data_IF_266662395932
#
_entry.id   IF_266662395932
#
_cell.length_a   1.000
_cell.length_b   1.000
_cell.length_c   1.000
_cell.angle_alpha   90.00
_cell.angle_beta   90.00
_cell.angle_gamma   90.00
#
_symmetry.space_group_name_H-M   'P 1'
#
loop_
_entity.id
_entity.type
_entity.pdbx_description
1 polymer ?
#
# COMPACT_ATOMS: atom_id res chain seq x y z
N UNK A 1 -4.63 21.12 -6.61
CA UNK A 1 -4.46 20.43 -5.85
C UNK A 1 -5.06 19.53 -5.10
N UNK A 2 -4.11 18.25 -5.30
CA UNK A 2 -5.22 17.13 -4.60
C UNK A 2 -5.05 17.16 -2.86
N UNK A 3 -6.14 16.87 -2.59
CA UNK A 3 -5.90 16.45 -0.85
C UNK A 3 -6.65 15.27 -0.72
N UNK A 4 -5.97 14.24 -1.17
CA UNK A 4 -6.37 13.13 -1.02
C UNK A 4 -5.64 12.25 -0.66
N UNK A 5 -5.87 11.16 0.40
CA UNK A 5 -5.10 10.14 1.34
C UNK A 5 -5.10 8.61 0.71
N UNK A 6 -3.84 8.25 0.00
CA UNK A 6 -4.18 7.17 -0.59
C UNK A 6 -3.88 5.75 0.09
N UNK A 7 -4.79 4.79 -0.30
CA UNK A 7 -4.79 3.56 0.72
C UNK A 7 -4.01 2.75 -0.62
N UNK A 8 -2.56 2.35 -0.97
CA UNK A 8 -1.98 1.38 -1.44
C UNK A 8 -1.20 0.30 -1.52
N UNK A 9 -1.28 -0.57 -1.95
CA UNK A 9 -0.71 -1.98 -1.78
C UNK A 9 0.28 -2.22 -2.53
N UNK A 10 1.21 -2.07 -2.27
CA UNK A 10 3.18 -2.53 -2.96
C UNK A 10 2.99 -4.47 -3.14
N UNK A 11 3.72 -4.76 -3.70
CA UNK A 11 4.14 -5.93 -4.45
C UNK A 11 5.68 -5.98 -4.50
N UNK A 12 5.96 -6.88 -4.29
CA UNK A 12 7.58 -7.25 -4.92
C UNK A 12 7.79 -7.52 -6.16
N UNK A 13 8.40 -7.02 -7.04
CA UNK A 13 8.58 -7.50 -7.71
C UNK A 13 9.04 -9.05 -8.51
N UNK A 14 9.81 -9.43 -7.63
CA UNK A 14 10.12 -10.88 -8.10
C UNK A 14 10.37 -11.65 -6.17
N UNK A 15 9.79 -12.69 -6.46
CA UNK A 15 8.58 -13.32 -6.49
C UNK A 15 7.15 -13.11 -7.21
N UNK A 16 7.31 -11.77 -6.57
CA UNK A 16 5.81 -11.07 -6.48
C UNK A 16 4.75 -11.50 -5.51
N UNK A 17 5.31 -12.64 -4.35
CA UNK A 17 3.78 -13.18 -3.93
C UNK A 17 4.11 -12.27 -2.37
N UNK A 18 4.99 -11.14 -1.97
CA UNK A 18 5.21 -10.35 -0.92
C UNK A 18 4.34 -9.15 -1.47
N UNK A 19 3.54 -8.88 0.40
CA UNK A 19 2.73 -7.60 0.07
C UNK A 19 2.65 -6.93 1.05
N UNK A 20 2.48 -5.30 0.83
CA UNK A 20 2.68 -4.41 1.94
C UNK A 20 1.09 -3.45 1.46
N UNK A 21 0.61 -3.34 2.72
CA UNK A 21 -0.58 -1.87 2.92
C UNK A 21 -0.12 -1.23 3.58
N UNK A 22 -0.70 0.15 2.98
CA UNK A 22 0.01 1.27 3.30
C UNK A 22 -0.69 2.57 3.01
N UNK A 23 -0.94 3.92 4.03
CA UNK A 23 -1.56 5.08 3.55
C UNK A 23 -0.79 6.04 3.36
N UNK A 24 -0.70 6.87 2.09
CA UNK A 24 -0.10 8.46 2.18
C UNK A 24 -0.57 9.19 1.34
N UNK A 25 0.25 10.50 1.53
CA UNK A 25 -0.74 11.62 0.76
C UNK A 25 0.13 11.68 -0.75
N UNK A 26 1.25 11.26 -0.55
CA UNK A 26 2.56 10.89 -1.39
C UNK A 26 2.72 9.46 -2.01
N UNK A 27 2.00 9.16 -3.02
CA UNK A 27 2.45 7.87 -3.33
C UNK A 27 3.83 7.85 -3.68
N UNK A 28 4.29 8.43 -4.78
CA UNK A 28 5.82 8.27 -5.49
C UNK A 28 6.62 8.59 -4.28
N UNK A 29 6.51 9.59 -3.69
CA UNK A 29 7.75 9.40 -2.46
C UNK A 29 7.52 8.03 -1.39
N UNK A 30 6.52 7.66 -1.06
CA UNK A 30 6.27 6.80 -0.18
C UNK A 30 7.11 5.39 -1.21
N UNK A 31 6.45 5.12 -2.64
CA UNK A 31 7.00 4.26 -2.99
C UNK A 31 8.91 4.23 -3.21
N UNK A 32 8.98 5.54 -3.29
CA UNK A 32 10.58 5.74 -3.39
C UNK A 32 11.30 5.04 -1.62
N UNK A 33 10.90 5.63 -0.88
CA UNK A 33 11.46 5.59 0.01
C UNK A 33 11.55 3.91 0.59
N UNK A 34 10.44 3.11 0.18
CA UNK A 34 10.48 1.66 0.02
C UNK A 34 11.11 0.47 -0.57
N UNK A 35 11.86 1.88 -1.53
CA UNK A 35 12.36 1.24 -2.58
C UNK A 35 14.05 1.20 -2.52
N UNK A 36 14.16 2.41 -1.31
CA UNK A 36 15.53 2.45 -0.75
C UNK A 36 16.05 1.92 0.45
N UNK A 37 15.20 0.95 0.73
CA UNK A 37 15.07 0.48 2.04
C UNK A 37 14.68 1.29 3.48
N UNK A 38 14.18 2.28 3.26
CA UNK A 38 14.21 3.17 4.73
C UNK A 38 12.71 2.46 5.08
N UNK A 39 11.89 1.93 5.15
CA UNK A 39 11.42 1.36 5.67
C UNK A 39 11.35 -0.29 6.10
N UNK A 40 11.68 -0.36 7.13
CA UNK A 40 12.30 -1.42 7.65
C UNK A 40 11.41 -2.90 7.20
N UNK A 41 10.71 -3.24 7.70
CA UNK A 41 9.68 -4.03 7.02
C UNK A 41 9.50 -4.75 5.67
N UNK A 42 9.80 -3.73 4.75
CA UNK A 42 9.54 -3.74 3.24
C UNK A 42 11.25 -4.17 2.67
N UNK A 43 12.08 -3.67 3.19
CA UNK A 43 13.86 -3.49 2.60
C UNK A 43 14.45 -4.82 2.78
N UNK A 44 13.81 -6.29 3.19
CA UNK A 44 14.22 -7.49 3.02
C UNK A 44 13.62 -7.53 0.96
N UNK A 45 12.65 -7.02 0.55
CA UNK A 45 12.05 -7.50 -0.34
C UNK A 45 11.86 -6.79 -2.25
N UNK A 46 12.63 -5.48 -1.65
CA UNK A 46 12.63 -4.40 -2.58
C UNK A 46 13.44 -5.25 -3.88
N UNK A 47 12.93 -4.83 -5.22
CA UNK A 47 12.17 -3.42 -5.46
C UNK A 47 10.93 -3.65 -5.25
N UNK A 48 9.62 -3.06 -5.09
CA UNK A 48 7.95 -2.96 -5.06
C UNK A 48 7.70 -2.01 -5.95
N UNK A 49 6.60 -2.61 -6.21
CA UNK A 49 5.97 -1.81 -7.39
C UNK A 49 4.34 -1.37 -6.63
N UNK A 50 3.70 -0.57 -7.22
CA UNK A 50 2.11 -0.40 -6.44
C UNK A 50 1.44 -1.33 -7.57
N UNK A 51 1.09 -1.98 -6.75
CA UNK A 51 -0.46 -2.78 -7.41
C UNK A 51 -1.52 -2.12 -7.78
N UNK A 52 -1.88 -1.32 -6.28
CA UNK A 52 -3.76 -0.66 -6.63
C UNK A 52 -3.07 0.39 -5.68
N UNK A 53 -3.85 1.54 -5.49
CA UNK A 53 -4.34 2.57 -4.71
C UNK A 53 -5.26 3.06 -5.11
N UNK A 54 -5.63 3.70 -3.85
CA UNK A 54 -7.32 4.17 -3.51
C UNK A 54 -7.32 5.49 -3.07
N UNK A 55 -7.78 6.22 -3.90
CA UNK A 55 -7.87 7.82 -3.66
C UNK A 55 -9.29 8.03 -2.50
N UNK A 56 -8.79 8.43 -1.18
CA UNK A 56 -10.09 8.81 -0.38
C UNK A 56 -9.56 10.46 -0.01
N UNK A 57 -10.82 10.95 -0.27
CA UNK A 57 -11.01 12.60 0.48
C UNK A 57 -10.78 12.20 1.45
N UNK A 58 -11.44 11.67 2.57
CA UNK A 58 -11.25 11.34 3.88
C UNK A 58 -10.35 10.86 5.11
N UNK A 59 -9.56 11.70 5.34
CA UNK A 59 -8.16 10.67 5.95
C UNK A 59 -8.72 9.40 6.86
N UNK A 60 -10.07 10.04 7.80
CA UNK A 60 -10.23 8.37 8.73
C UNK A 60 -10.66 7.73 7.78
N UNK A 61 -11.46 7.93 6.83
CA UNK A 61 -12.07 6.52 5.88
C UNK A 61 -11.09 5.87 5.44
N UNK A 62 -9.72 6.77 4.70
CA UNK A 62 -8.24 5.91 4.90
C UNK A 62 -7.65 5.18 5.31
N UNK A 63 -7.41 5.95 6.78
CA UNK A 63 -6.95 4.87 7.71
C UNK A 63 -7.94 3.74 7.47
N UNK A 64 -9.46 3.56 8.21
CA UNK A 64 -10.24 2.44 8.36
C UNK A 64 -10.01 1.52 7.32
N UNK A 65 -9.79 2.33 6.10
CA UNK A 65 -9.65 1.01 4.58
C UNK A 65 -8.50 0.03 5.60
N UNK A 66 -7.44 1.02 5.17
CA UNK A 66 -6.40 0.05 5.40
C UNK A 66 -6.11 -0.83 6.41
N UNK A 67 -7.06 -0.53 7.68
CA UNK A 67 -6.99 -1.09 8.55
C UNK A 67 -7.77 -2.53 8.39
N UNK A 68 -9.04 -2.08 7.63
CA UNK A 68 -9.68 -3.53 7.08
C UNK A 68 -9.13 -4.05 5.94
N UNK A 69 -8.15 -3.74 5.36
CA UNK A 69 -7.25 -4.04 4.57
C UNK A 69 -6.36 -5.28 5.21
N UNK A 70 -6.01 -5.10 5.99
CA UNK A 70 -5.13 -6.21 7.02
C UNK A 70 -5.79 -6.98 7.74
N UNK A 71 -7.48 -7.34 7.84
CA UNK A 71 -7.85 -8.13 8.70
C UNK A 71 -7.93 -9.38 7.75
N UNK A 72 -8.51 -10.67 8.32
CA UNK A 72 -8.83 -11.60 7.32
C UNK A 72 -9.69 -11.39 6.40
N UNK A 73 -10.54 -10.88 6.34
CA UNK A 73 -11.79 -10.26 5.81
C UNK A 73 -11.08 -9.46 4.23
N UNK A 74 -10.18 -8.02 5.11
CA UNK A 74 -9.56 -7.60 3.87
C UNK A 74 -9.07 -8.02 3.02
N UNK A 75 -7.74 -9.31 3.37
CA UNK A 75 -7.20 -9.92 2.54
C UNK A 75 -7.82 -10.61 1.68
N UNK A 76 -8.92 -11.14 2.22
CA UNK A 76 -9.83 -12.42 1.16
C UNK A 76 -10.44 -10.71 -0.06
N UNK A 77 -10.50 -9.42 0.15
CA UNK A 77 -11.38 -8.62 -0.42
C UNK A 77 -10.23 -8.67 -1.53
N UNK A 78 -8.72 -8.29 -1.08
CA UNK A 78 -7.83 -7.92 -2.10
C UNK A 78 -7.27 -9.64 -2.55
N UNK A 79 -7.55 -10.89 -2.79
CA UNK A 79 -7.50 -11.60 -3.41
C UNK A 79 -8.54 -11.71 -4.52
N UNK A 80 -9.87 -11.05 -4.02
CA UNK A 80 -10.69 -11.70 -5.25
C UNK A 80 -11.11 -10.35 -5.95
N UNK A 81 -10.87 -8.85 -5.11
CA UNK A 81 -10.82 -7.77 -6.66
C UNK A 81 -9.67 -7.00 -6.74
N UNK A 82 -8.63 -7.65 -6.17
CA UNK A 82 -7.11 -6.60 -6.42
C UNK A 82 -6.31 -7.86 -7.47
#
# INVERSE_FOLDING_TARGET
MSNFHYVYILVDEAPGNHFYIGCTEDLKSRLEKHNKGDVPHTSKYKPWRIKNAIAFENREKAYAFEAYLKTHCGRAFIKRHF
#
